data_IF_118560847429
#
_entry.id   IF_118560847429
#
_cell.length_a   1.000
_cell.length_b   1.000
_cell.length_c   1.000
_cell.angle_alpha   90.00
_cell.angle_beta   90.00
_cell.angle_gamma   90.00
#
_symmetry.space_group_name_H-M   'P 1'
#
loop_
_entity.id
_entity.type
_entity.pdbx_description
1 polymer ?
#
# COMPACT_ATOMS: atom_id res chain seq x y z
N UNK A 1 1.37 7.29 -21.26
CA UNK A 1 1.20 5.56 -21.70
C UNK A 1 0.81 5.34 -22.76
N UNK A 2 1.25 5.05 -23.06
CA UNK A 2 0.78 4.82 -24.59
C UNK A 2 0.15 3.07 -24.19
N UNK A 3 -1.34 3.62 -24.61
CA UNK A 3 -2.26 2.08 -24.60
C UNK A 3 -1.53 1.36 -25.91
N UNK A 4 -0.77 0.46 -25.84
CA UNK A 4 -1.30 -0.48 -26.71
C UNK A 4 -2.60 -0.39 -27.54
N UNK A 5 -3.03 0.14 -28.65
CA UNK A 5 -4.03 -0.37 -29.23
C UNK A 5 -4.24 -1.99 -29.66
N UNK A 6 -4.87 -2.58 -29.04
CA UNK A 6 -5.39 -3.88 -29.40
C UNK A 6 -6.60 -4.35 -29.86
N UNK A 7 -7.00 -4.41 -30.57
CA UNK A 7 -8.09 -3.80 -31.38
C UNK A 7 -9.48 -5.26 -31.47
N UNK A 8 -10.02 -5.07 -30.57
CA UNK A 8 -10.93 -6.10 -30.13
C UNK A 8 -11.07 -7.17 -28.70
N UNK A 9 -9.96 -6.35 -28.46
CA UNK A 9 -9.46 -6.91 -26.96
C UNK A 9 -10.08 -6.00 -26.07
N UNK A 10 -11.16 -6.82 -25.02
CA UNK A 10 -11.69 -6.20 -23.64
C UNK A 10 -10.67 -6.03 -22.84
N UNK A 11 -11.02 -5.39 -21.72
CA UNK A 11 -10.47 -5.01 -20.58
C UNK A 11 -10.91 -5.32 -19.20
N UNK A 12 -10.82 -6.36 -18.52
CA UNK A 12 -11.72 -6.86 -17.47
C UNK A 12 -11.52 -5.13 -15.88
N UNK A 13 -12.66 -5.27 -15.68
CA UNK A 13 -12.93 -3.58 -14.76
C UNK A 13 -12.01 -4.02 -13.90
N UNK A 14 -11.70 -3.55 -13.36
CA UNK A 14 -10.87 -3.79 -12.06
C UNK A 14 -10.64 -2.23 -10.88
N UNK A 15 -10.38 -2.27 -9.84
CA UNK A 15 -9.85 -1.28 -9.17
C UNK A 15 -8.74 -1.28 -8.32
N UNK A 16 -8.22 -0.17 -8.41
CA UNK A 16 -6.76 -0.12 -7.83
C UNK A 16 -6.71 1.18 -6.77
N UNK A 17 -5.71 1.12 -6.22
CA UNK A 17 -5.44 2.54 -5.22
C UNK A 17 -4.46 3.44 -5.62
N UNK A 18 -4.08 4.57 -5.61
CA UNK A 18 -2.99 5.36 -5.99
C UNK A 18 -2.76 5.60 -4.64
N UNK A 19 -1.77 5.38 -3.87
CA UNK A 19 -1.32 6.16 -2.81
C UNK A 19 -0.02 7.19 -3.22
N UNK A 20 -0.15 8.28 -2.76
CA UNK A 20 0.71 10.04 -2.69
C UNK A 20 1.16 10.07 -1.70
N UNK A 21 2.98 10.06 -1.89
CA UNK A 21 3.57 9.87 -1.13
C UNK A 21 4.55 10.99 -1.06
N UNK A 22 5.66 11.78 -0.01
CA UNK A 22 6.62 12.88 -0.13
C UNK A 22 7.74 12.51 -0.94
N UNK A 23 7.98 10.49 -0.09
CA UNK A 23 9.77 10.16 -0.59
C UNK A 23 9.69 8.84 -1.42
N UNK A 24 8.32 8.81 -2.93
CA UNK A 24 8.33 7.97 -3.62
C UNK A 24 9.01 6.74 -3.94
N UNK A 25 10.56 6.85 -3.75
CA UNK A 25 11.54 5.76 -3.99
C UNK A 25 11.64 5.20 -3.00
N UNK A 26 11.93 6.34 -1.64
CA UNK A 26 11.28 5.41 0.05
C UNK A 26 10.53 4.59 0.21
N UNK A 27 9.43 4.68 0.04
CA UNK A 27 8.30 4.30 -0.09
C UNK A 27 8.08 2.97 -0.93
N UNK A 28 8.96 2.74 -2.42
CA UNK A 28 8.70 1.89 -2.47
C UNK A 28 9.51 0.56 -2.03
N UNK A 29 10.73 0.96 -1.37
CA UNK A 29 11.38 0.43 -0.74
C UNK A 29 11.09 -0.05 0.46
N UNK A 30 9.74 0.61 1.26
CA UNK A 30 9.81 0.42 2.51
C UNK A 30 8.51 -1.02 2.07
N UNK A 31 7.34 -0.44 0.97
CA UNK A 31 6.62 -1.36 0.73
C UNK A 31 7.35 -2.75 0.41
N UNK A 32 8.09 -2.59 0.26
CA UNK A 32 9.39 -3.95 -0.24
C UNK A 32 9.62 -5.13 0.55
N UNK A 33 10.08 -3.97 1.52
CA UNK A 33 10.85 -4.40 2.71
C UNK A 33 9.42 -5.01 3.76
N UNK A 34 8.73 -4.21 3.63
CA UNK A 34 7.55 -4.50 5.02
C UNK A 34 6.72 -5.69 4.11
N UNK A 35 6.41 -5.33 3.26
CA UNK A 35 5.08 -6.17 2.72
C UNK A 35 5.42 -7.66 1.73
N UNK A 36 6.77 -7.55 1.16
CA UNK A 36 6.86 -7.99 0.27
C UNK A 36 6.91 -7.79 -1.23
N UNK A 37 6.17 -6.13 -1.40
CA UNK A 37 5.46 -5.53 -2.35
C UNK A 37 6.71 -6.31 -3.71
N UNK A 38 6.02 -6.76 -4.98
CA UNK A 38 7.22 -6.50 -5.64
C UNK A 38 6.42 -5.78 -6.98
N UNK A 39 7.55 -4.89 -7.64
CA UNK A 39 7.16 -4.05 -9.32
C UNK A 39 6.73 -4.35 -10.09
N UNK A 40 4.94 -4.20 -10.31
CA UNK A 40 4.98 -4.58 -12.11
C UNK A 40 5.30 -3.75 -13.02
N UNK A 41 5.75 -2.21 -12.74
CA UNK A 41 6.28 -1.22 -13.66
C UNK A 41 6.85 -0.52 -12.85
N UNK A 42 7.93 0.30 -13.24
CA UNK A 42 8.37 1.46 -12.48
C UNK A 42 8.85 2.47 -13.85
N UNK A 43 8.70 3.85 -13.06
CA UNK A 43 9.01 5.22 -14.31
C UNK A 43 9.74 6.02 -12.80
N UNK A 44 10.99 6.42 -12.71
CA UNK A 44 11.94 7.16 -12.24
C UNK A 44 11.94 8.66 -13.20
N UNK A 45 11.69 9.49 -12.57
CA UNK A 45 11.80 10.84 -13.09
C UNK A 45 12.66 11.54 -12.76
N UNK A 46 13.48 12.29 -13.48
CA UNK A 46 14.77 13.14 -13.52
C UNK A 46 14.82 13.60 -11.88
N UNK A 47 14.05 14.07 -11.35
CA UNK A 47 13.90 14.59 -10.24
C UNK A 47 14.17 13.76 -8.59
N UNK A 48 14.01 12.93 -8.87
CA UNK A 48 14.00 11.76 -7.72
C UNK A 48 12.56 10.93 -7.80
N UNK A 49 11.51 11.58 -8.01
CA UNK A 49 10.43 11.03 -8.21
C UNK A 49 10.14 9.56 -8.84
N UNK A 50 9.43 8.69 -8.54
CA UNK A 50 8.83 7.67 -8.70
C UNK A 50 7.48 7.10 -8.99
N UNK A 51 7.03 6.62 -9.82
CA UNK A 51 5.53 6.25 -9.93
C UNK A 51 5.84 4.79 -10.27
N UNK A 52 4.99 3.90 -9.39
CA UNK A 52 5.17 2.52 -9.28
C UNK A 52 3.97 1.94 -8.97
N UNK A 53 3.87 0.61 -10.11
CA UNK A 53 2.60 -0.24 -9.72
C UNK A 53 2.90 -1.53 -9.41
N UNK A 54 2.86 -1.61 -7.85
CA UNK A 54 3.54 -2.51 -6.95
C UNK A 54 2.35 -3.85 -6.91
N UNK A 55 2.97 -5.07 -6.60
CA UNK A 55 1.79 -6.17 -6.23
C UNK A 55 2.46 -6.80 -5.02
N UNK A 56 1.48 -7.20 -4.24
CA UNK A 56 1.25 -8.20 -3.30
C UNK A 56 0.32 -9.21 -3.47
N UNK A 57 1.17 -10.43 -3.05
CA UNK A 57 0.36 -11.40 -3.40
C UNK A 57 -0.41 -11.62 -4.79
N UNK A 58 -2.15 -11.58 -4.48
CA UNK A 58 -3.11 -10.89 -6.14
C UNK A 58 -3.39 -9.43 -5.89
N UNK A 59 -2.75 -8.82 -4.92
CA UNK A 59 -3.26 -7.50 -4.57
C UNK A 59 -2.51 -6.67 -5.36
N UNK A 60 -2.80 -5.50 -5.87
CA UNK A 60 -2.03 -4.52 -6.18
C UNK A 60 -2.54 -3.02 -6.29
N UNK A 61 -1.56 -1.72 -6.19
CA UNK A 61 -1.82 -0.73 -5.65
C UNK A 61 -0.49 0.17 -6.75
N UNK A 62 -0.98 1.36 -6.65
CA UNK A 62 0.15 2.34 -7.27
C UNK A 62 1.06 3.55 -6.36
N UNK A 63 2.08 3.73 -6.64
CA UNK A 63 2.80 4.65 -5.52
C UNK A 63 3.39 5.75 -6.38
N UNK A 64 3.09 7.16 -5.93
CA UNK A 64 3.75 8.49 -6.69
C UNK A 64 4.29 9.44 -5.95
N UNK A 65 4.59 10.13 -7.00
CA UNK A 65 5.03 11.35 -5.94
C UNK A 65 3.79 12.16 -5.52
N UNK A 66 3.91 12.80 -4.21
CA UNK A 66 2.63 13.95 -4.83
C UNK A 66 3.09 14.84 -5.50
N UNK A 67 1.77 15.56 -5.96
CA UNK A 67 1.78 16.74 -6.77
C UNK A 67 0.91 17.73 -6.22
N UNK A 68 0.93 18.75 -5.28
CA UNK A 68 0.15 19.21 -4.55
C UNK A 68 -0.78 20.38 -5.85
N UNK A 69 0.25 20.54 -6.91
CA UNK A 69 -0.36 21.60 -8.10
C UNK A 69 -1.66 20.63 -8.59
N UNK A 70 -1.20 19.45 -8.77
CA UNK A 70 -3.09 18.58 -9.48
C UNK A 70 -3.50 17.80 -8.27
N UNK A 71 -3.44 18.43 -7.00
CA UNK A 71 -3.69 18.40 -6.13
C UNK A 71 -4.06 16.99 -5.67
N UNK A 72 -2.83 16.15 -5.69
CA UNK A 72 -2.14 15.07 -5.57
C UNK A 72 -1.41 14.93 -4.69
N UNK A 73 -2.21 15.39 -3.15
CA UNK A 73 -1.74 14.77 -1.94
C UNK A 73 -1.50 13.72 -1.54
N UNK A 74 0.13 13.84 -0.47
CA UNK A 74 0.57 12.75 0.48
C UNK A 74 -0.38 12.93 1.67
N UNK A 75 -0.81 12.29 2.62
CA UNK A 75 -0.87 12.45 4.32
C UNK A 75 -0.33 13.26 4.94
N UNK A 76 1.37 13.51 4.29
CA UNK A 76 2.25 14.19 5.30
C UNK A 76 1.74 15.20 5.36
N UNK A 77 1.25 15.95 3.50
CA UNK A 77 0.90 16.95 3.32
C UNK A 77 -0.53 17.43 4.12
N UNK A 78 -1.62 16.90 3.81
CA UNK A 78 -2.99 17.29 4.77
C UNK A 78 -2.92 16.84 5.86
N UNK A 79 -2.07 15.91 6.81
CA UNK A 79 -2.10 15.90 8.11
C UNK A 79 -2.54 14.53 8.55
N UNK A 80 -3.31 13.74 7.53
CA UNK A 80 -4.10 12.54 8.15
C UNK A 80 -4.42 11.81 6.96
N UNK A 81 -5.16 10.69 6.84
CA UNK A 81 -5.56 10.17 5.69
C UNK A 81 -7.15 9.84 5.55
N UNK A 82 -7.51 9.54 4.86
CA UNK A 82 -9.34 8.70 5.33
C UNK A 82 -9.46 7.51 5.18
N UNK A 83 -8.64 6.69 4.27
CA UNK A 83 -8.43 5.39 3.88
C UNK A 83 -7.60 4.56 4.86
N UNK A 84 -7.47 3.13 4.85
CA UNK A 84 -6.77 2.23 5.01
C UNK A 84 -6.48 1.38 4.19
N UNK A 85 -5.22 1.04 3.76
CA UNK A 85 -5.18 -0.33 3.05
C UNK A 85 -5.41 -1.37 3.93
N UNK A 86 -5.89 -2.79 3.13
CA UNK A 86 -6.51 -3.67 3.98
C UNK A 86 -5.66 -4.71 3.88
N UNK A 87 -4.46 -5.63 4.44
CA UNK A 87 -3.81 -6.50 3.59
C UNK A 87 -4.43 -7.89 4.41
N UNK A 88 -4.68 -8.58 3.97
CA UNK A 88 -5.34 -9.98 4.15
C UNK A 88 -3.68 -11.07 4.54
N UNK A 89 -3.43 -11.89 5.24
CA UNK A 89 -2.20 -12.37 5.18
C UNK A 89 -2.46 -13.94 6.18
N UNK A 90 -1.65 -14.88 5.78
CA UNK A 90 -1.58 -15.99 6.75
C UNK A 90 -1.35 -15.62 8.15
N UNK A 91 -0.46 -15.27 8.40
CA UNK A 91 0.21 -15.01 9.66
C UNK A 91 0.54 -13.37 9.69
N UNK A 92 -0.97 -12.88 10.64
CA UNK A 92 -0.81 -11.29 10.70
C UNK A 92 0.42 -10.83 11.87
N UNK A 93 0.90 -12.00 12.52
CA UNK A 93 1.95 -11.25 13.23
C UNK A 93 3.02 -10.78 13.03
N UNK A 94 3.38 -12.08 12.51
CA UNK A 94 4.69 -12.34 11.46
C UNK A 94 4.84 -11.09 10.30
N UNK A 95 3.73 -10.56 9.73
CA UNK A 95 3.88 -9.25 8.75
C UNK A 95 3.86 -8.21 9.79
N UNK A 96 2.82 -8.15 10.76
CA UNK A 96 3.08 -6.93 11.51
C UNK A 96 4.08 -6.64 12.14
N UNK A 97 5.53 -7.65 12.67
CA UNK A 97 6.29 -7.47 12.72
C UNK A 97 7.70 -6.79 11.67
N UNK A 98 7.28 -7.34 10.68
CA UNK A 98 8.16 -7.35 9.89
C UNK A 98 7.60 -5.63 9.04
N UNK A 99 6.63 -5.29 8.91
CA UNK A 99 6.37 -3.74 9.27
C UNK A 99 7.14 -2.95 9.68
N UNK A 100 6.85 -2.97 11.74
CA UNK A 100 7.90 -2.40 12.12
C UNK A 100 9.40 -2.69 11.96
N UNK A 101 9.48 -3.82 11.68
CA UNK A 101 11.03 -3.36 11.60
C UNK A 101 11.83 -2.91 10.11
N UNK A 102 10.65 -2.93 9.30
CA UNK A 102 11.32 -2.24 7.86
C UNK A 102 11.14 -0.59 7.90
N UNK A 103 10.27 -0.11 9.16
CA UNK A 103 10.01 1.19 9.86
C UNK A 103 8.78 2.02 10.21
N UNK A 104 7.63 0.72 9.76
CA UNK A 104 6.04 1.29 10.51
C UNK A 104 6.57 1.28 11.77
N UNK A 105 4.67 2.27 12.50
CA UNK A 105 4.61 2.99 13.89
C UNK A 105 3.13 1.46 14.17
N UNK A 106 3.33 1.06 15.41
CA UNK A 106 2.32 0.34 15.55
C UNK A 106 1.38 1.39 16.20
N UNK A 107 0.25 1.47 15.38
CA UNK A 107 -1.13 2.07 15.91
C UNK A 107 -2.32 1.09 17.07
N UNK A 108 -2.75 -0.15 16.54
CA UNK A 108 -2.90 -0.81 17.65
C UNK A 108 -2.09 -2.50 17.21
N UNK A 109 -1.50 -3.23 18.00
CA UNK A 109 -1.06 -4.69 18.39
C UNK A 109 -2.30 -5.64 17.47
N UNK A 110 -1.50 -6.40 16.91
CA UNK A 110 -2.23 -7.51 16.22
C UNK A 110 -3.25 -8.42 17.54
N UNK A 111 -4.45 -8.36 17.68
CA UNK A 111 -5.37 -9.23 18.60
C UNK A 111 -6.76 -10.07 17.89
N UNK A 112 -7.06 -11.06 18.63
CA UNK A 112 -8.20 -11.28 18.06
C UNK A 112 -9.12 -10.88 18.93
N UNK A 113 -10.01 -10.09 17.59
CA UNK A 113 -11.19 -9.30 17.55
C UNK A 113 -12.52 -10.47 18.03
N UNK A 114 -13.33 -10.40 18.64
CA UNK A 114 -14.71 -10.74 19.04
C UNK A 114 -15.84 -10.87 18.05
N UNK A 115 -15.31 -10.40 17.11
CA UNK A 115 -16.20 -10.60 15.23
C UNK A 115 -15.23 -11.45 14.47
N UNK A 116 -14.13 -12.26 15.21
CA UNK A 116 -13.81 -13.24 14.49
C UNK A 116 -12.32 -13.06 13.43
N UNK A 117 -11.86 -11.56 13.91
CA UNK A 117 -10.39 -11.62 12.97
C UNK A 117 -9.56 -11.84 13.74
N UNK A 118 -8.34 -11.59 13.51
CA UNK A 118 -7.02 -11.14 14.07
C UNK A 118 -6.21 -10.27 12.82
N UNK A 119 -6.61 -8.93 13.73
CA UNK A 119 -5.96 -8.16 13.20
C UNK A 119 -5.29 -7.08 13.85
N UNK A 120 -4.50 -5.95 13.06
CA UNK A 120 -3.65 -5.03 13.72
C UNK A 120 -3.34 -3.90 12.65
N UNK A 121 -3.09 -2.84 13.48
CA UNK A 121 -2.60 -2.08 12.34
C UNK A 121 -1.80 -1.12 12.84
N UNK A 122 -0.66 -0.84 11.56
CA UNK A 122 0.28 0.01 11.01
C UNK A 122 0.28 1.37 10.80
N UNK A 123 0.78 2.20 10.74
CA UNK A 123 1.09 3.85 10.15
C UNK A 123 2.38 3.54 9.49
N UNK A 124 2.68 3.66 8.48
CA UNK A 124 3.47 3.68 7.39
C UNK A 124 4.21 5.00 7.54
N UNK A 125 5.88 5.37 7.20
CA UNK A 125 6.56 6.49 7.83
C UNK A 125 5.95 7.46 6.31
N UNK A 126 4.93 7.23 5.77
CA UNK A 126 4.49 8.34 4.60
C UNK A 126 3.57 8.63 5.14
N UNK A 127 2.70 7.87 5.93
CA UNK A 127 1.25 8.55 6.58
C UNK A 127 -0.10 7.45 6.21
N UNK A 128 0.29 6.51 5.02
CA UNK A 128 -0.23 5.92 5.51
C UNK A 128 -1.16 4.77 6.48
N UNK A 129 -2.22 4.07 6.47
CA UNK A 129 -2.80 3.41 7.17
C UNK A 129 -2.71 1.77 7.13
N UNK A 130 -2.56 0.99 7.21
CA UNK A 130 -2.07 -0.29 6.71
C UNK A 130 -3.10 -1.30 8.19
N UNK A 131 -4.38 -2.12 7.75
CA UNK A 131 -4.30 -3.39 8.53
C UNK A 131 -4.01 -4.26 8.06
N UNK A 132 -3.45 -5.30 9.30
CA UNK A 132 -2.87 -6.76 8.58
C UNK A 132 -3.65 -7.35 9.17
N UNK A 133 -4.41 -8.49 8.64
CA UNK A 133 -5.26 -8.89 9.14
C UNK A 133 -6.00 -10.47 8.73
N UNK A 134 -6.83 -11.49 8.93
CA UNK A 134 -6.98 -12.46 8.82
C UNK A 134 -8.46 -12.98 9.20
N UNK A 135 -9.53 -13.39 8.54
CA UNK A 135 -10.62 -14.15 9.36
C UNK A 135 -10.59 -15.28 9.90
N UNK A 136 -10.59 -15.46 11.08
CA UNK A 136 -10.63 -16.95 11.83
C UNK A 136 -11.51 -17.66 11.38
N UNK A 137 -12.94 -17.17 12.15
CA UNK A 137 -13.96 -17.94 11.96
C UNK A 137 -15.29 -16.85 11.01
N UNK A 138 -15.71 -17.96 10.03
CA UNK A 138 -16.89 -17.18 9.02
C UNK A 138 -17.92 -17.93 10.22
N UNK A 139 -18.23 -17.31 10.89
CA UNK A 139 -19.84 -17.48 12.21
C UNK A 139 -20.71 -17.33 10.88
#
# INVERSE_FOLDING_TARGET
MAASVSTGNKVETTITTMLYVRRSAAAVDFYTSAFGATPLERVDSEDGGVIAHLTIGKGNFWVSEESPVHQNFSPESLGGSTMHMVLIVDDPHAVFDQALAAGASSVCPVRDEEYGWRIGRVLDPFGHHWEIGKVLSEA
#
